data_IF_397366712497
#
_entry.id   IF_397366712497
#
_cell.length_a   1.000
_cell.length_b   1.000
_cell.length_c   1.000
_cell.angle_alpha   90.00
_cell.angle_beta   90.00
_cell.angle_gamma   90.00
#
_symmetry.space_group_name_H-M   'P 1'
#
loop_
_entity.id
_entity.type
_entity.pdbx_description
1 polymer ?
#
# COMPACT_ATOMS: atom_id res chain seq x y z
N UNK A 1 -12.32 1.96 -17.78
CA UNK A 1 -11.27 3.20 -17.75
C UNK A 1 -10.63 2.62 -16.41
N UNK A 2 -9.60 3.51 -16.50
CA UNK A 2 -8.57 3.46 -15.34
C UNK A 2 -8.90 4.49 -14.43
N UNK A 3 -9.34 4.76 -13.06
CA UNK A 3 -9.19 6.38 -12.08
C UNK A 3 -8.21 6.96 -12.34
N UNK A 4 -8.08 7.85 -12.28
CA UNK A 4 -7.74 8.86 -11.87
C UNK A 4 -6.62 9.26 -11.26
N UNK A 5 -7.08 8.51 -9.89
CA UNK A 5 -6.79 8.27 -8.64
C UNK A 5 -5.86 6.82 -8.57
N UNK A 6 -5.77 5.99 -9.61
CA UNK A 6 -4.98 4.86 -9.83
C UNK A 6 -3.91 5.36 -10.80
N UNK A 7 -4.08 6.19 -11.45
CA UNK A 7 -3.12 6.86 -12.36
C UNK A 7 -1.90 7.41 -11.82
N UNK A 8 -2.78 8.72 -10.73
CA UNK A 8 -1.44 9.21 -10.23
C UNK A 8 -0.52 8.61 -9.25
N UNK A 9 -1.11 7.65 -8.62
CA UNK A 9 -0.56 6.58 -7.70
C UNK A 9 0.10 5.56 -8.21
N UNK A 10 0.16 5.32 -9.62
CA UNK A 10 0.92 4.41 -10.25
C UNK A 10 2.43 5.60 -10.73
N UNK A 11 1.88 6.69 -11.62
CA UNK A 11 2.92 7.58 -12.14
C UNK A 11 4.02 7.81 -10.96
N UNK A 12 3.25 8.22 -9.61
CA UNK A 12 4.47 8.50 -8.58
C UNK A 12 5.32 7.47 -8.40
N UNK A 13 4.86 6.00 -8.25
CA UNK A 13 5.57 4.86 -8.19
C UNK A 13 6.43 4.77 -9.45
N UNK A 14 6.48 4.69 -10.63
CA UNK A 14 7.12 4.88 -11.49
C UNK A 14 8.23 5.80 -11.61
N UNK A 15 7.81 7.04 -11.27
CA UNK A 15 8.61 7.68 -11.36
C UNK A 15 9.34 8.10 -10.13
N UNK A 16 9.71 7.38 -8.99
CA UNK A 16 10.20 7.08 -7.60
C UNK A 16 9.50 8.62 -7.12
N UNK A 17 8.40 9.01 -7.29
CA UNK A 17 8.27 10.33 -6.67
C UNK A 17 7.32 9.86 -5.20
N UNK A 18 7.31 10.75 -4.40
CA UNK A 18 6.23 11.08 -3.41
C UNK A 18 5.10 11.68 -3.68
N UNK A 19 3.75 10.69 -3.40
CA UNK A 19 2.41 10.51 -4.22
C UNK A 19 2.36 12.25 -3.37
N UNK A 20 1.29 13.20 -4.49
CA UNK A 20 0.91 14.27 -3.72
C UNK A 20 -0.45 14.16 -3.43
N UNK A 21 -0.90 14.85 -2.52
CA UNK A 21 -2.41 14.51 -1.63
C UNK A 21 -3.17 14.36 -2.97
N UNK A 22 -4.42 13.41 -3.21
CA UNK A 22 -5.26 13.10 -3.97
C UNK A 22 -6.42 14.26 -4.38
N UNK A 23 -6.64 14.81 -3.35
CA UNK A 23 -7.72 15.79 -3.08
C UNK A 23 -9.12 15.63 -3.98
N UNK A 24 -9.67 16.23 -4.79
CA UNK A 24 -11.15 15.63 -5.03
C UNK A 24 -11.12 14.03 -5.66
N UNK A 25 -9.94 13.44 -6.27
CA UNK A 25 -10.12 12.67 -7.17
C UNK A 25 -9.60 11.15 -6.07
N UNK A 26 -9.77 11.71 -4.96
CA UNK A 26 -9.45 10.65 -3.70
C UNK A 26 -10.31 9.95 -3.52
N UNK A 27 -10.64 8.62 -2.77
CA UNK A 27 -12.03 7.63 -2.49
C UNK A 27 -12.43 8.45 -1.39
N UNK A 28 -13.83 8.43 -1.47
CA UNK A 28 -15.02 8.75 -0.44
C UNK A 28 -15.10 7.71 0.62
N UNK A 29 -15.10 6.47 0.79
CA UNK A 29 -15.20 5.62 1.08
C UNK A 29 -14.31 4.21 1.15
N UNK A 30 -14.11 3.54 2.32
CA UNK A 30 -13.15 2.26 2.64
C UNK A 30 -13.31 1.47 1.36
N UNK A 31 -14.54 1.20 1.18
CA UNK A 31 -15.16 0.24 -0.25
C UNK A 31 -13.98 0.34 -1.62
N UNK A 32 -14.23 2.10 -1.71
CA UNK A 32 -13.65 2.56 -3.09
C UNK A 32 -12.65 2.92 -2.64
N UNK A 33 -11.57 2.77 -0.77
CA UNK A 33 -9.89 2.95 -1.24
C UNK A 33 -9.53 1.52 -1.70
N UNK A 34 -10.19 0.15 -1.40
CA UNK A 34 -10.24 -1.04 -1.35
C UNK A 34 -9.92 -1.43 -2.57
N UNK A 35 -11.37 -0.86 -3.70
CA UNK A 35 -11.41 -1.24 -4.59
C UNK A 35 -10.24 -0.45 -5.76
N UNK A 36 -9.78 1.06 -5.51
CA UNK A 36 -8.10 1.36 -6.19
C UNK A 36 -7.16 0.94 -5.78
N UNK A 37 -7.29 -0.02 -4.22
CA UNK A 37 -5.98 -0.87 -3.97
C UNK A 37 -6.15 -1.99 -4.70
N UNK A 38 -6.88 -2.45 -4.96
CA UNK A 38 -6.90 -3.56 -6.13
C UNK A 38 -6.83 -3.17 -7.71
N UNK A 39 -6.56 -2.09 -7.67
CA UNK A 39 -6.43 -1.35 -9.23
C UNK A 39 -5.92 -1.32 -9.66
N UNK A 40 -4.70 -0.22 -8.18
CA UNK A 40 -3.44 -0.23 -8.58
C UNK A 40 -2.51 -1.89 -8.28
N UNK A 41 -3.09 -2.43 -7.58
CA UNK A 41 -1.77 -3.80 -7.53
C UNK A 41 -2.14 -4.56 -8.28
N UNK A 42 -3.27 -4.70 -9.46
CA UNK A 42 -3.44 -5.44 -10.48
C UNK A 42 -2.49 -4.91 -11.62
N UNK A 43 -2.80 -3.48 -11.87
CA UNK A 43 -2.30 -2.99 -12.89
C UNK A 43 -0.48 -2.66 -12.68
N UNK A 44 -0.11 -2.33 -11.06
CA UNK A 44 1.44 -2.88 -11.37
C UNK A 44 1.74 -4.30 -10.90
N UNK A 45 0.85 -4.70 -11.42
CA UNK A 45 1.27 -6.72 -11.37
C UNK A 45 1.55 -7.34 -10.19
N UNK A 46 0.98 -6.92 -9.21
CA UNK A 46 1.17 -7.36 -7.91
C UNK A 46 0.13 -8.19 -7.66
N UNK A 47 -1.03 -8.79 -8.23
CA UNK A 47 -1.10 -9.90 -7.89
C UNK A 47 -1.68 -11.04 -9.15
N UNK A 48 -1.75 -12.48 -8.61
CA UNK A 48 -1.91 -13.08 -7.53
C UNK A 48 -0.91 -12.37 -6.67
N UNK A 49 -1.33 -11.67 -4.97
CA UNK A 49 -0.24 -11.48 -3.70
C UNK A 49 0.40 -12.91 -3.38
N UNK A 50 1.57 -12.29 -3.00
CA UNK A 50 2.25 -13.12 -2.23
C UNK A 50 1.83 -13.64 -0.67
N UNK A 51 1.06 -12.42 -0.11
CA UNK A 51 -0.06 -12.69 1.19
C UNK A 51 -0.17 -11.31 1.32
N UNK A 52 -0.93 -11.11 2.76
CA UNK A 52 -1.62 -9.62 3.24
C UNK A 52 -0.81 -9.00 4.43
N UNK A 53 -0.74 -7.75 4.49
CA UNK A 53 -0.18 -7.04 5.52
C UNK A 53 -1.58 -6.23 6.08
N UNK A 54 -1.37 -6.18 7.30
CA UNK A 54 -2.36 -5.66 8.04
C UNK A 54 -1.89 -4.69 9.45
N UNK A 55 -2.76 -3.60 9.07
CA UNK A 55 -2.22 -2.18 10.18
C UNK A 55 -3.24 -1.92 10.55
N UNK A 56 -3.01 -0.58 10.89
CA UNK A 56 -4.08 0.06 12.10
C UNK A 56 -4.92 -0.59 12.59
N UNK A 57 -3.86 -1.25 13.94
CA UNK A 57 -5.02 -2.29 14.90
C UNK A 57 -5.15 -1.70 16.02
N UNK A 58 -4.66 -1.30 16.67
CA UNK A 58 -5.42 -0.37 17.93
C UNK A 58 -6.65 0.60 17.52
N UNK A 59 -7.10 0.84 18.32
CA UNK A 59 -8.64 1.47 18.01
C UNK A 59 -8.11 3.16 17.89
N UNK A 60 -7.11 3.36 18.71
CA UNK A 60 -6.30 5.08 18.69
C UNK A 60 -5.95 5.25 17.15
N UNK A 61 -5.36 3.90 16.33
CA UNK A 61 -5.06 4.22 15.15
C UNK A 61 -6.19 4.17 14.36
N UNK A 62 -6.85 3.67 14.12
CA UNK A 62 -8.00 3.48 13.61
C UNK A 62 -8.64 4.73 13.48
N UNK A 63 -8.99 5.55 15.06
CA UNK A 63 -9.86 6.70 15.09
C UNK A 63 -8.54 7.87 14.65
N UNK A 64 -8.00 7.88 15.02
CA UNK A 64 -6.48 9.00 14.16
C UNK A 64 -6.87 8.72 11.97
N UNK A 65 -6.93 7.79 11.62
CA UNK A 65 -7.20 7.77 9.98
C UNK A 65 -8.44 7.56 9.88
N UNK A 66 -9.44 7.84 10.38
CA UNK A 66 -10.38 7.80 10.13
C UNK A 66 -11.08 6.78 10.12
N UNK A 67 -10.45 5.12 10.22
CA UNK A 67 -10.92 4.05 10.01
C UNK A 67 -12.20 3.39 10.71
N UNK A 68 -12.93 2.36 10.17
CA UNK A 68 -14.10 1.53 11.13
C UNK A 68 -13.41 0.51 11.70
N UNK A 69 -12.50 0.18 11.08
CA UNK A 69 -11.45 -1.02 11.73
C UNK A 69 -10.02 -1.25 11.35
N UNK A 70 -9.40 -2.04 11.60
CA UNK A 70 -7.98 -2.46 10.56
C UNK A 70 -8.32 -2.41 9.12
N UNK A 71 -6.79 -2.01 9.03
CA UNK A 71 -6.40 -1.82 6.98
C UNK A 71 -6.23 -3.42 7.04
N UNK A 72 -5.84 -3.97 5.52
CA UNK A 72 -5.63 -4.76 4.84
C UNK A 72 -4.75 -4.30 3.54
N UNK A 73 -3.33 -4.35 3.60
CA UNK A 73 -3.02 -4.54 1.85
C UNK A 73 -2.43 -5.68 1.46
N UNK A 74 -2.59 -5.68 -0.26
CA UNK A 74 -1.30 -6.68 -0.58
C UNK A 74 0.39 -6.79 -0.23
N UNK A 75 0.59 -7.71 -0.32
CA UNK A 75 1.90 -8.28 -0.22
C UNK A 75 2.13 -8.56 -1.91
N UNK A 76 3.23 -8.06 -2.75
CA UNK A 76 3.38 -8.73 -4.12
C UNK A 76 4.56 -9.52 -3.63
N UNK A 77 4.53 -10.53 -4.80
CA UNK A 77 4.99 -11.29 -4.98
C UNK A 77 6.97 -11.00 -4.76
N UNK A 78 6.94 -9.77 -5.63
CA UNK A 78 8.47 -9.01 -5.42
C UNK A 78 8.81 -8.50 -4.39
N UNK A 79 7.93 -8.21 -3.49
CA UNK A 79 7.99 -7.84 -1.71
C UNK A 79 9.03 -8.35 -0.95
N UNK A 80 8.55 -10.20 -1.22
CA UNK A 80 9.25 -11.00 -0.51
C UNK A 80 10.79 -11.21 -0.73
N UNK A 81 11.45 -11.30 0.42
CA UNK A 81 12.56 -11.55 0.37
C UNK A 81 12.75 -12.85 1.45
N UNK A 82 13.80 -13.43 1.20
CA UNK A 82 14.63 -14.82 1.70
C UNK A 82 15.28 -13.86 3.01
N UNK A 83 15.82 -14.10 4.22
CA UNK A 83 16.69 -13.95 5.04
C UNK A 83 17.67 -14.83 5.26
N UNK A 84 18.74 -14.37 5.56
CA UNK A 84 19.46 -12.62 5.62
C UNK A 84 18.58 -12.21 4.06
N UNK A 85 18.55 -10.77 4.09
CA UNK A 85 18.58 -9.95 2.96
C UNK A 85 18.96 -8.68 3.57
N UNK A 86 19.30 -8.13 2.33
CA UNK A 86 20.07 -6.80 2.51
C UNK A 86 18.80 -5.74 1.33
N UNK A 87 18.86 -4.55 1.58
CA UNK A 87 18.10 -3.76 1.27
C UNK A 87 19.17 -2.37 1.35
N UNK A 88 18.94 -1.25 0.28
CA UNK A 88 19.86 -0.17 -0.05
C UNK A 88 18.83 0.96 0.65
N UNK A 89 19.02 1.47 1.62
CA UNK A 89 18.36 3.01 1.48
C UNK A 89 17.93 3.29 0.74
N UNK A 90 19.23 3.68 -0.30
CA UNK A 90 18.68 4.77 -1.69
C UNK A 90 17.70 4.45 -2.82
N UNK A 91 17.00 2.48 -2.52
CA UNK A 91 15.82 2.15 -2.97
C UNK A 91 15.32 2.87 -2.73
N UNK A 92 15.16 3.10 -1.68
CA UNK A 92 13.58 4.03 -0.85
C UNK A 92 13.19 5.52 -1.23
N UNK A 93 12.22 6.05 -1.17
CA UNK A 93 11.85 7.41 -0.89
C UNK A 93 11.73 7.89 0.32
N UNK A 94 10.96 7.00 1.36
CA UNK A 94 10.68 7.43 3.33
C UNK A 94 10.90 6.05 3.56
N UNK A 95 12.12 5.28 4.06
CA UNK A 95 12.83 4.14 4.37
C UNK A 95 12.13 4.16 5.38
N UNK A 96 11.18 3.15 6.21
CA UNK A 96 11.22 3.05 7.24
C UNK A 96 11.36 1.36 8.02
N UNK A 97 11.54 0.88 9.26
CA UNK A 97 11.41 -0.53 9.45
C UNK A 97 10.79 -0.64 10.88
N UNK A 98 9.80 -1.65 10.43
CA UNK A 98 8.79 -2.64 11.33
C UNK A 98 9.08 -4.10 11.89
N UNK A 99 9.18 -4.52 12.69
CA UNK A 99 8.86 -5.49 13.14
C UNK A 99 7.79 -6.35 13.35
N UNK A 100 7.25 -7.11 12.67
CA UNK A 100 6.13 -7.83 12.84
C UNK A 100 5.84 -8.80 12.98
N UNK A 101 5.18 -10.02 13.50
CA UNK A 101 4.61 -11.36 13.36
C UNK A 101 4.36 -11.57 12.36
N UNK A 102 4.35 -12.69 11.62
CA UNK A 102 4.18 -13.30 10.21
C UNK A 102 3.48 -14.80 10.16
N UNK A 103 2.54 -14.92 9.43
CA UNK A 103 2.06 -16.36 9.70
C UNK A 103 2.09 -17.17 8.18
N UNK A 104 2.17 -18.16 8.26
CA UNK A 104 2.05 -19.10 6.78
C UNK A 104 1.01 -20.27 7.25
#
# INVERSE_FOLDING_TARGET
>A
MASDAAEAIIEARRGRRILAPLGAIAPKTEEAGYALQKEVALRLGGLPPAGFKIGATTKQMQAYLGLSGPAAGFVPKSGLRRSPATARFADFLNPGLECEVALR
#
